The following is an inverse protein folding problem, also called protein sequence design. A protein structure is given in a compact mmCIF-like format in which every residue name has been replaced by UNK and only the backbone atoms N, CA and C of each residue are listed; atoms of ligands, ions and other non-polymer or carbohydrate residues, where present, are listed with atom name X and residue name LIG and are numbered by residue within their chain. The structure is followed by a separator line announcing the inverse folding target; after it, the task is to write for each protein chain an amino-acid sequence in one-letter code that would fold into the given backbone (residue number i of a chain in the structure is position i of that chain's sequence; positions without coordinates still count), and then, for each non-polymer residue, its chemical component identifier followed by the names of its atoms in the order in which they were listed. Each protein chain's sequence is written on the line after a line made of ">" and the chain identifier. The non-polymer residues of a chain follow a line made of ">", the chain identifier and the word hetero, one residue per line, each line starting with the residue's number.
data_IF_915532240910
#
_entry.id   IF_915532240910
#
_cell.length_a   1.000
_cell.length_b   1.000
_cell.length_c   1.000
_cell.angle_alpha   90.00
_cell.angle_beta   90.00
_cell.angle_gamma   90.00
#
_symmetry.space_group_name_H-M   'P 1'
#
loop_
_entity.id
_entity.type
_entity.pdbx_description
1 polymer ?
#
# COMPACT_ATOMS: atom_id res chain seq x y z
N UNK A 1 -25.44 25.64 14.24
CA UNK A 1 -24.73 25.46 13.86
C UNK A 1 -23.90 24.75 13.56
N UNK A 2 -24.25 23.74 12.69
CA UNK A 2 -23.48 22.82 12.25
C UNK A 2 -22.35 23.05 11.08
N UNK A 3 -21.29 21.94 11.15
CA UNK A 3 -19.99 22.24 10.38
C UNK A 3 -20.11 21.73 8.81
N UNK A 4 -19.81 22.68 7.63
CA UNK A 4 -19.44 21.95 6.83
C UNK A 4 -18.57 20.60 6.15
N UNK A 5 -19.51 19.81 5.57
CA UNK A 5 -18.59 18.71 5.12
C UNK A 5 -18.06 18.97 3.85
N UNK A 6 -16.58 18.63 3.73
CA UNK A 6 -15.95 19.09 2.58
C UNK A 6 -15.95 17.82 1.22
N UNK A 7 -16.44 18.87 0.35
CA UNK A 7 -16.54 17.57 -0.81
C UNK A 7 -14.74 17.20 -1.62
N UNK A 8 -14.96 15.58 -1.39
CA UNK A 8 -13.81 15.15 -2.27
C UNK A 8 -14.39 15.14 -3.76
N UNK A 9 -13.39 15.54 -4.32
CA UNK A 9 -13.77 15.74 -6.22
C UNK A 9 -13.34 14.44 -6.89
N UNK A 10 -14.89 13.94 -6.90
CA UNK A 10 -14.90 12.84 -8.14
C UNK A 10 -14.76 13.52 -9.46
N UNK A 11 -13.87 13.14 -10.19
CA UNK A 11 -13.62 12.36 -11.94
C UNK A 11 -13.69 11.72 -11.84
N UNK A 12 -15.26 11.29 -12.98
CA UNK A 12 -14.98 10.60 -13.56
C UNK A 12 -14.77 10.76 -14.99
N UNK A 13 -13.67 9.66 -15.45
CA UNK A 13 -12.76 9.70 -16.39
C UNK A 13 -13.52 8.48 -17.64
N UNK A 14 -14.63 9.03 -18.64
CA UNK A 14 -15.02 7.94 -19.43
C UNK A 14 -13.81 7.54 -20.50
N UNK A 15 -13.06 6.16 -20.41
CA UNK A 15 -12.69 5.78 -21.70
C UNK A 15 -13.55 5.76 -22.82
N UNK A 16 -14.20 6.43 -23.87
CA UNK A 16 -14.98 5.93 -25.07
C UNK A 16 -14.34 4.81 -26.01
N UNK A 17 -15.55 3.67 -26.08
CA UNK A 17 -15.73 2.88 -26.66
C UNK A 17 -16.22 3.26 -27.78
N UNK A 18 -16.18 3.10 -29.55
CA UNK A 18 -16.82 3.60 -30.38
C UNK A 18 -17.81 2.17 -30.74
N UNK A 19 -19.29 2.59 -30.82
CA UNK A 19 -20.31 1.45 -30.82
C UNK A 19 -20.64 1.20 -32.01
N UNK A 20 -20.31 -0.22 -32.05
CA UNK A 20 -20.76 -0.48 -33.67
C UNK A 20 -21.92 -1.29 -33.26
N UNK A 21 -23.31 -0.88 -34.36
CA UNK A 21 -24.58 -0.85 -34.47
C UNK A 21 -25.00 -2.67 -34.35
N UNK A 22 -25.11 -3.43 -33.48
CA UNK A 22 -26.01 -5.04 -33.61
C UNK A 22 -27.33 -4.53 -33.31
N UNK A 23 -28.44 -5.66 -33.65
CA UNK A 23 -29.89 -5.25 -33.61
C UNK A 23 -30.91 -5.35 -32.28
N UNK A 24 -31.68 -5.13 -31.91
CA UNK A 24 -33.21 -5.11 -31.37
C UNK A 24 -32.50 -6.15 -30.33
N UNK A 25 -32.77 -5.83 -28.41
CA UNK A 25 -34.05 -6.96 -27.86
C UNK A 25 -33.38 -7.10 -26.56
N UNK A 26 -32.25 -6.09 -26.38
CA UNK A 26 -31.84 -6.27 -24.53
C UNK A 26 -31.59 -4.76 -24.07
N UNK A 27 -32.32 -3.81 -23.25
CA UNK A 27 -31.61 -3.10 -22.86
C UNK A 27 -30.12 -3.36 -22.07
N UNK A 28 -29.26 -3.63 -22.39
CA UNK A 28 -28.28 -3.71 -21.67
C UNK A 28 -27.93 -2.37 -21.08
N UNK A 29 -28.10 -2.20 -19.88
CA UNK A 29 -27.80 -0.67 -19.16
C UNK A 29 -26.41 -0.61 -18.84
N UNK A 30 -25.78 0.11 -19.73
CA UNK A 30 -24.19 0.10 -19.91
C UNK A 30 -23.90 0.74 -18.52
N UNK A 31 -23.08 -0.18 -18.12
CA UNK A 31 -22.36 -0.06 -16.62
C UNK A 31 -21.08 0.33 -17.00
N UNK A 32 -21.28 1.27 -16.85
CA UNK A 32 -19.84 2.11 -16.88
C UNK A 32 -18.46 0.93 -16.00
N UNK A 33 -17.61 0.42 -16.69
CA UNK A 33 -16.23 -0.06 -15.89
C UNK A 33 -15.32 1.51 -15.34
N UNK A 34 -15.04 1.49 -14.31
CA UNK A 34 -14.80 2.37 -13.44
C UNK A 34 -13.31 2.13 -13.21
N UNK A 35 -12.54 3.18 -12.59
CA UNK A 35 -11.26 2.48 -11.98
C UNK A 35 -10.93 3.72 -10.72
N UNK A 36 -11.66 3.21 -9.54
CA UNK A 36 -11.43 4.45 -8.42
C UNK A 36 -10.13 3.58 -7.59
N UNK A 37 -9.37 4.54 -7.36
CA UNK A 37 -8.29 4.73 -6.25
C UNK A 37 -8.36 5.35 -5.05
N UNK A 38 -7.69 4.68 -4.45
CA UNK A 38 -7.73 4.55 -2.50
C UNK A 38 -6.56 4.97 -2.02
N UNK A 39 -6.28 5.67 -1.13
CA UNK A 39 -5.37 5.66 -0.39
C UNK A 39 -5.40 4.82 1.25
N UNK A 40 -4.38 4.15 1.44
CA UNK A 40 -4.63 2.87 2.75
C UNK A 40 -3.68 3.42 3.64
N UNK A 41 -4.09 3.44 4.84
CA UNK A 41 -3.72 4.01 6.20
C UNK A 41 -3.20 2.68 6.86
N UNK A 42 -4.18 1.28 7.07
CA UNK A 42 -3.97 0.37 7.26
C UNK A 42 -4.00 -1.04 6.80
N UNK A 43 -3.18 -1.22 5.59
CA UNK A 43 -2.85 -1.90 5.02
C UNK A 43 -2.68 -3.73 4.88
N UNK A 44 -2.04 -3.80 6.14
CA UNK A 44 -2.48 -5.49 6.89
C UNK A 44 -4.01 -5.49 7.47
N UNK A 45 -4.25 -4.68 7.75
CA UNK A 45 -5.90 -4.81 7.80
C UNK A 45 -6.92 -4.84 6.53
N UNK A 46 -6.57 -4.48 5.85
CA UNK A 46 -7.06 -4.02 4.31
C UNK A 46 -7.30 -5.04 3.45
N UNK A 47 -5.50 -5.68 2.76
CA UNK A 47 -5.57 -6.82 2.69
C UNK A 47 -6.51 -7.98 3.37
N UNK A 48 -6.57 -8.43 4.89
CA UNK A 48 -6.81 -9.27 5.35
C UNK A 48 -8.49 -9.14 5.40
N UNK A 49 -8.85 -8.19 5.00
CA UNK A 49 -10.34 -7.51 4.98
C UNK A 49 -10.73 -7.89 3.26
N UNK A 50 -9.90 -8.08 1.97
CA UNK A 50 -10.50 -8.31 1.03
C UNK A 50 -9.99 -9.80 0.74
N UNK A 51 -9.19 -10.18 1.10
CA UNK A 51 -8.67 -11.59 1.03
C UNK A 51 -9.30 -12.47 1.85
N UNK A 52 -10.70 -12.30 2.51
CA UNK A 52 -11.06 -13.53 3.76
C UNK A 52 -12.39 -13.79 2.88
N UNK A 53 -12.78 -14.80 2.93
CA UNK A 53 -13.89 -15.84 2.35
C UNK A 53 -15.05 -15.34 3.91
N UNK A 54 -14.54 -15.37 5.27
CA UNK A 54 -15.40 -15.21 6.47
C UNK A 54 -15.74 -13.58 5.76
N UNK A 55 -15.42 -12.89 5.50
CA UNK A 55 -15.69 -11.12 5.54
C UNK A 55 -15.60 -10.80 4.07
N UNK A 56 -15.91 -11.54 3.27
CA UNK A 56 -16.24 -11.17 2.07
C UNK A 56 -17.12 -12.31 1.57
N UNK A 57 -18.89 -12.13 1.12
CA UNK A 57 -19.68 -13.31 0.66
C UNK A 57 -19.20 -13.60 -0.67
N UNK A 58 -18.92 -12.88 -1.65
CA UNK A 58 -18.84 -13.17 -3.18
C UNK A 58 -17.29 -13.03 -3.50
N UNK A 59 -16.27 -13.52 -2.73
CA UNK A 59 -15.13 -13.73 -3.31
C UNK A 59 -14.78 -14.76 -4.07
N UNK A 60 -14.38 -14.81 -5.43
CA UNK A 60 -13.54 -16.14 -6.49
C UNK A 60 -12.19 -16.23 -6.07
N UNK A 61 -11.31 -15.32 -6.22
CA UNK A 61 -9.90 -15.62 -6.03
C UNK A 61 -9.04 -14.65 -5.67
N UNK A 62 -8.01 -14.83 -5.55
CA UNK A 62 -7.32 -14.15 -4.42
C UNK A 62 -5.52 -14.22 -5.19
N UNK A 63 -5.17 -13.05 -5.48
CA UNK A 63 -3.62 -13.56 -6.33
C UNK A 63 -2.07 -12.42 -5.65
N UNK A 64 -1.43 -12.57 -5.26
CA UNK A 64 -0.05 -12.09 -4.97
C UNK A 64 0.98 -12.47 -5.84
N UNK A 65 1.82 -11.09 -5.69
CA UNK A 65 3.24 -11.30 -6.57
C UNK A 65 4.17 -11.74 -5.54
N UNK A 66 3.88 -11.33 -4.12
CA UNK A 66 4.56 -11.64 -2.99
C UNK A 66 4.61 -12.31 -2.16
N UNK A 67 5.21 -12.81 -0.71
CA UNK A 67 4.58 -13.15 0.53
C UNK A 67 4.17 -11.97 1.42
N UNK A 68 3.08 -12.11 2.58
CA UNK A 68 2.66 -11.87 3.36
C UNK A 68 3.74 -10.87 4.22
N UNK A 69 5.17 -11.81 4.38
CA UNK A 69 6.23 -10.57 5.22
C UNK A 69 6.36 -9.35 4.52
N UNK A 70 6.37 -9.44 3.16
CA UNK A 70 7.02 -7.93 2.29
C UNK A 70 5.67 -7.11 2.80
N UNK A 71 4.81 -7.25 3.01
CA UNK A 71 3.44 -6.15 3.40
C UNK A 71 3.49 -5.89 4.45
N UNK A 72 4.11 -6.67 5.50
CA UNK A 72 4.11 -6.25 6.54
C UNK A 72 5.50 -5.14 7.28
N UNK A 73 6.73 -5.64 5.96
CA UNK A 73 7.74 -4.83 5.99
C UNK A 73 7.36 -3.61 5.54
N UNK A 74 6.70 -3.62 4.87
CA UNK A 74 6.79 -1.94 3.91
C UNK A 74 5.23 -1.30 4.65
N UNK A 75 4.32 -2.08 5.20
CA UNK A 75 3.87 -1.22 6.25
C UNK A 75 4.93 0.01 7.49
N UNK A 76 5.32 -1.00 7.86
CA UNK A 76 6.39 -0.45 8.85
C UNK A 76 7.28 0.26 8.37
N UNK A 77 8.09 0.02 7.37
CA UNK A 77 8.85 0.92 6.71
C UNK A 77 8.13 2.11 6.41
N UNK A 78 6.65 2.33 5.85
CA UNK A 78 6.20 3.44 5.50
C UNK A 78 5.80 4.40 7.06
N UNK A 79 5.31 3.44 7.73
CA UNK A 79 5.19 4.27 9.03
C UNK A 79 6.54 5.08 9.77
N UNK A 80 7.45 3.82 9.59
CA UNK A 80 8.88 4.62 10.13
C UNK A 80 9.02 6.31 9.84
N UNK A 81 9.25 6.46 8.23
CA UNK A 81 9.77 7.45 6.98
C UNK A 81 8.64 8.20 7.91
N UNK A 82 7.27 8.27 7.79
CA UNK A 82 6.25 8.95 8.14
C UNK A 82 6.40 9.75 9.45
N UNK A 83 6.53 8.98 10.73
CA UNK A 83 7.14 9.58 12.10
C UNK A 83 8.11 10.26 11.68
N UNK A 84 9.19 9.71 11.19
CA UNK A 84 10.91 10.34 10.73
C UNK A 84 10.50 12.14 10.35
N UNK A 85 9.39 11.85 9.35
CA UNK A 85 9.41 13.12 8.59
C UNK A 85 8.80 14.32 9.16
N UNK A 86 8.25 13.93 10.23
CA UNK A 86 7.40 15.26 11.28
C UNK A 86 6.43 15.21 10.26
N UNK A 87 5.55 14.92 9.47
CA UNK A 87 4.62 15.75 8.72
C UNK A 87 3.19 15.17 9.27
N UNK A 88 2.13 16.09 9.48
CA UNK A 88 0.85 16.00 10.14
C UNK A 88 0.06 14.96 8.82
N UNK A 89 -0.80 14.58 9.89
CA UNK A 89 -2.15 13.85 9.06
C UNK A 89 -1.74 12.01 9.46
N UNK A 90 -1.80 11.29 8.80
CA UNK A 90 -2.29 9.87 8.34
C UNK A 90 -0.75 9.34 7.18
N UNK A 91 -0.02 8.37 7.73
CA UNK A 91 0.29 7.70 6.67
C UNK A 91 -0.06 6.56 5.84
N UNK A 92 0.60 7.08 4.62
CA UNK A 92 0.02 6.23 3.48
C UNK A 92 0.99 4.64 3.42
N UNK A 93 0.42 3.61 3.78
CA UNK A 93 1.13 2.67 3.72
C UNK A 93 1.24 1.87 2.25
N UNK A 94 0.00 2.07 1.56
CA UNK A 94 0.00 1.46 0.05
C UNK A 94 -1.55 2.31 -0.45
N UNK A 95 -1.73 1.82 -1.26
CA UNK A 95 -3.15 2.30 -2.63
C UNK A 95 -3.68 1.23 -2.77
N UNK A 96 -4.56 1.40 -3.36
CA UNK A 96 -5.77 0.74 -3.59
C UNK A 96 -6.50 1.05 -5.14
N UNK A 97 -6.61 0.22 -6.06
CA UNK A 97 -7.47 -0.07 -7.48
C UNK A 97 -8.50 -0.40 -7.29
N UNK A 98 -9.72 -0.03 -7.62
CA UNK A 98 -11.33 -0.58 -7.42
C UNK A 98 -11.28 -0.73 -8.71
N UNK A 99 -11.12 -1.61 -9.47
CA UNK A 99 -11.68 -1.77 -11.05
C UNK A 99 -12.96 -2.79 -11.51
N UNK A 100 -14.10 -2.17 -11.69
CA UNK A 100 -15.13 -2.47 -12.43
C UNK A 100 -14.82 -3.27 -13.69
N UNK A 101 -15.20 -4.26 -13.60
CA UNK A 101 -14.83 -5.26 -14.98
C UNK A 101 -16.33 -5.17 -15.96
N UNK A 102 -16.69 -5.59 -16.84
CA UNK A 102 -17.72 -5.68 -17.69
C UNK A 102 -18.09 -7.07 -17.18
N UNK A 103 -19.43 -7.50 -17.20
CA UNK A 103 -20.58 -8.40 -16.80
C UNK A 103 -19.42 -10.00 -17.48
N UNK A 104 -19.37 -9.80 -18.53
CA UNK A 104 -19.34 -11.19 -19.72
C UNK A 104 -17.55 -11.14 -18.87
N UNK A 105 -16.82 -10.89 -18.16
CA UNK A 105 -15.80 -11.51 -17.20
C UNK A 105 -16.23 -12.80 -16.86
N UNK A 106 -16.93 -13.05 -16.20
CA UNK A 106 -17.65 -14.06 -15.46
C UNK A 106 -18.02 -15.47 -15.52
N UNK A 107 -17.26 -15.54 -16.93
CA UNK A 107 -17.71 -16.14 -17.88
C UNK A 107 -16.11 -16.83 -18.16
N UNK A 108 -15.03 -16.22 -17.81
CA UNK A 108 -13.37 -16.46 -17.65
C UNK A 108 -13.43 -17.36 -16.09
N UNK A 109 -12.04 -18.03 -16.13
CA UNK A 109 -12.32 -18.76 -14.65
C UNK A 109 -11.34 -17.78 -13.89
N UNK A 110 -11.62 -17.49 -12.92
CA UNK A 110 -11.53 -16.12 -11.93
C UNK A 110 -9.76 -16.24 -11.84
N UNK A 111 -9.29 -17.28 -11.39
CA UNK A 111 -7.58 -17.27 -10.88
C UNK A 111 -7.03 -17.16 -12.26
N UNK A 112 -7.49 -17.72 -13.25
CA UNK A 112 -6.51 -17.15 -14.61
C UNK A 112 -7.19 -15.40 -14.89
N UNK A 113 -7.90 -15.15 -14.71
CA UNK A 113 -8.71 -13.63 -14.86
C UNK A 113 -7.52 -12.65 -13.97
N UNK A 114 -7.61 -13.18 -12.50
CA UNK A 114 -7.37 -11.97 -11.60
C UNK A 114 -5.67 -12.20 -11.78
N UNK A 115 -4.71 -13.08 -11.95
CA UNK A 115 -3.77 -13.58 -12.54
C UNK A 115 -2.86 -12.45 -13.64
N UNK A 116 -3.80 -12.82 -14.17
CA UNK A 116 -3.45 -11.88 -15.40
C UNK A 116 -3.39 -10.63 -15.91
N UNK A 117 -4.48 -10.06 -14.86
CA UNK A 117 -4.45 -8.54 -14.07
C UNK A 117 -3.14 -7.96 -13.34
N UNK A 118 -3.13 -8.69 -12.53
CA UNK A 118 -2.14 -8.33 -11.37
C UNK A 118 -0.94 -8.63 -11.94
N UNK A 119 -0.65 -9.35 -12.42
CA UNK A 119 1.05 -9.89 -13.70
C UNK A 119 1.20 -8.87 -14.56
N UNK A 120 -0.01 -8.35 -15.72
CA UNK A 120 0.19 -7.16 -16.49
C UNK A 120 0.88 -5.58 -15.44
N UNK A 121 -0.25 -5.50 -14.42
CA UNK A 121 0.14 -4.42 -13.35
C UNK A 121 1.54 -3.99 -12.87
N UNK A 122 2.04 -5.49 -12.28
CA UNK A 122 3.66 -5.29 -12.02
C UNK A 122 4.66 -5.41 -13.14
N UNK A 123 4.07 -6.45 -14.07
CA UNK A 123 5.27 -5.91 -15.10
C UNK A 123 5.11 -4.41 -15.84
N UNK A 124 3.86 -3.56 -15.51
CA UNK A 124 4.00 -2.14 -16.20
C UNK A 124 4.70 -1.81 -15.15
N UNK A 125 4.42 -1.54 -14.06
CA UNK A 125 4.65 -0.64 -12.98
C UNK A 125 6.16 -0.93 -11.86
N UNK A 126 6.59 -2.24 -12.55
CA UNK A 126 7.35 -3.03 -11.77
C UNK A 126 6.79 -2.86 -9.99
N UNK A 127 6.10 -3.35 -9.79
CA UNK A 127 6.17 -3.25 -8.10
C UNK A 127 4.81 -4.27 -7.67
N UNK A 128 4.87 -4.88 -6.18
CA UNK A 128 4.49 -5.81 -6.28
C UNK A 128 2.96 -5.32 -5.69
N UNK A 129 2.04 -6.57 -5.89
CA UNK A 129 1.03 -6.32 -5.90
C UNK A 129 -0.32 -7.28 -5.44
N UNK A 130 -1.21 -6.74 -5.03
CA UNK A 130 -2.10 -8.17 -4.53
C UNK A 130 -3.52 -8.26 -5.20
N UNK A 131 -4.49 -8.81 -5.47
CA UNK A 131 -5.96 -8.21 -6.06
C UNK A 131 -6.37 -9.74 -5.57
N UNK A 132 -7.95 -8.93 -5.70
CA UNK A 132 -8.75 -9.90 -4.99
C UNK A 132 -10.00 -9.72 -6.33
N UNK A 133 -10.59 -10.69 -6.02
CA UNK A 133 -11.62 -10.81 -7.02
C UNK A 133 -13.29 -10.99 -6.75
N UNK A 134 -13.99 -9.45 -6.59
CA UNK A 134 -15.21 -9.80 -6.09
C UNK A 134 -16.77 -9.33 -6.95
N UNK A 135 -17.63 -9.67 -6.27
CA UNK A 135 -18.87 -8.98 -6.78
C UNK A 135 -19.57 -8.60 -5.39
N UNK A 136 -20.07 -7.37 -5.49
CA UNK A 136 -20.50 -6.68 -4.41
C UNK A 136 -22.03 -7.52 -3.84
N UNK A 137 -22.43 -7.15 -2.72
CA UNK A 137 -23.07 -8.26 -1.70
C UNK A 137 -24.37 -8.50 -3.08
N UNK A 138 -24.85 -7.98 -3.91
CA UNK A 138 -26.28 -8.04 -4.46
C UNK A 138 -25.69 -8.92 -6.22
N UNK A 139 -24.12 -9.24 -5.99
CA UNK A 139 -23.85 -9.79 -7.32
C UNK A 139 -24.16 -9.13 -8.86
N UNK A 140 -24.43 -7.49 -8.91
CA UNK A 140 -24.39 -6.58 -9.70
C UNK A 140 -23.29 -5.79 -10.33
N UNK A 141 -22.09 -5.89 -9.30
CA UNK A 141 -20.55 -5.23 -9.91
C UNK A 141 -19.48 -6.06 -9.64
N UNK A 142 -19.15 -6.67 -10.79
CA UNK A 142 -17.87 -7.63 -10.86
C UNK A 142 -16.73 -6.16 -10.71
N UNK A 143 -15.74 -6.33 -10.02
CA UNK A 143 -15.10 -5.81 -9.76
C UNK A 143 -13.27 -6.32 -8.54
N UNK A 144 -12.11 -6.13 -9.34
CA UNK A 144 -11.01 -6.17 -8.70
C UNK A 144 -10.72 -5.45 -7.71
N UNK A 145 -10.44 -6.12 -6.43
CA UNK A 145 -9.50 -4.49 -5.50
C UNK A 145 -8.09 -5.06 -5.62
N UNK A 146 -7.35 -4.04 -6.25
CA UNK A 146 -5.64 -4.21 -6.42
C UNK A 146 -5.22 -3.47 -6.10
N UNK A 147 -4.17 -4.03 -4.53
CA UNK A 147 -3.50 -3.03 -3.71
C UNK A 147 -2.39 -3.47 -4.09
N UNK A 148 -1.41 -2.49 -4.30
CA UNK A 148 -0.07 -2.88 -4.68
C UNK A 148 1.13 -1.27 -3.90
N UNK A 149 1.91 -1.29 -3.34
CA UNK A 149 3.07 -1.07 -3.25
C UNK A 149 3.78 0.24 -4.29
N UNK A 150 3.79 1.33 -3.57
CA UNK A 150 4.48 2.79 -4.19
C UNK A 150 6.37 2.83 -3.88
N UNK A 151 6.48 1.69 -4.02
CA UNK A 151 8.22 1.07 -3.34
C UNK A 151 8.33 -0.30 -4.02
N UNK A 152 9.69 -0.53 -4.06
CA UNK A 152 10.08 -1.96 -4.54
C UNK A 152 11.11 -2.55 -3.34
N UNK A 153 11.39 -3.77 -2.98
CA UNK A 153 12.02 -4.07 -1.99
C UNK A 153 13.73 -4.25 -2.82
N UNK A 154 14.64 -3.34 -1.83
CA UNK A 154 15.81 -3.46 -2.53
C UNK A 154 16.89 -4.79 -2.99
N UNK A 155 17.02 -5.29 -3.50
CA UNK A 155 17.87 -6.99 -3.48
C UNK A 155 18.86 -6.66 -2.45
N UNK A 156 19.23 -5.68 -1.63
CA UNK A 156 20.08 -6.07 -0.57
C UNK A 156 19.85 -4.70 0.54
N UNK A 157 19.44 -4.82 1.84
CA UNK A 157 19.19 -3.44 2.80
C UNK A 157 20.39 -2.92 2.65
N UNK A 158 20.00 -1.75 2.78
CA UNK A 158 21.17 -0.74 3.19
C UNK A 158 21.14 -0.38 4.65
N UNK A 159 22.12 -1.05 5.03
CA UNK A 159 22.61 -0.55 6.85
C UNK A 159 23.33 0.17 7.00
N UNK A 160 23.12 1.02 7.85
CA UNK A 160 23.90 2.08 8.46
C UNK A 160 24.96 1.48 9.47
N UNK A 161 26.08 1.13 9.66
CA UNK A 161 26.77 0.46 10.71
C UNK A 161 27.36 1.44 11.42
N UNK A 162 27.47 1.65 12.76
CA UNK A 162 28.27 2.51 13.08
C UNK A 162 30.01 2.42 13.41
N UNK A 163 30.18 3.44 13.02
CA UNK A 163 31.87 3.07 12.38
C UNK A 163 33.12 3.23 13.74
N UNK A 164 32.11 3.62 14.93
CA UNK A 164 32.45 4.03 16.30
C UNK A 164 31.29 3.76 17.56
N UNK A 165 31.69 4.07 18.50
CA UNK A 165 29.89 3.80 19.71
C UNK A 165 29.63 5.17 19.63
N UNK A 166 28.41 5.31 19.41
CA UNK A 166 27.50 6.71 18.93
C UNK A 166 26.44 6.85 20.37
N UNK A 167 26.43 7.75 20.46
CA UNK A 167 25.84 7.96 21.97
C UNK A 167 24.75 9.06 21.57
N UNK A 168 23.47 8.41 22.44
CA UNK A 168 22.04 9.77 22.14
C UNK A 168 21.65 9.86 23.85
N UNK A 169 21.20 11.39 23.51
CA UNK A 169 20.51 11.47 24.78
C UNK A 169 19.10 11.03 24.81
N UNK A 170 18.37 11.49 25.70
CA UNK A 170 16.66 10.91 26.09
C UNK A 170 16.25 11.90 25.28
N UNK A 171 16.64 12.77 24.58
CA UNK A 171 15.55 13.08 22.74
C UNK A 171 15.75 12.63 21.85
N UNK A 172 16.69 11.50 21.91
CA UNK A 172 17.26 11.06 20.69
C UNK A 172 18.39 11.94 20.09
N UNK A 173 19.05 13.24 20.63
CA UNK A 173 19.91 13.65 19.76
C UNK A 173 21.40 13.20 20.03
N UNK A 174 22.16 12.94 19.41
CA UNK A 174 23.26 12.51 19.23
C UNK A 174 24.73 13.30 19.90
N UNK A 175 24.84 13.14 21.01
CA UNK A 175 25.94 13.36 22.01
C UNK A 175 27.13 12.90 21.52
N UNK A 176 28.28 13.80 22.17
CA UNK A 176 29.72 13.68 21.66
C UNK A 176 29.96 12.49 22.81
N UNK A 177 29.57 12.54 23.69
CA UNK A 177 30.96 11.51 25.16
C UNK A 177 29.42 10.65 25.66
N UNK A 178 30.39 9.57 26.19
CA UNK A 178 29.56 8.57 26.88
C UNK A 178 28.73 9.34 28.55
N UNK A 179 29.50 10.15 28.68
CA UNK A 179 29.59 11.06 29.91
C UNK A 179 28.24 11.91 30.02
N UNK A 180 27.81 12.23 29.02
CA UNK A 180 26.40 13.24 28.75
C UNK A 180 25.09 12.24 29.05
N UNK A 181 25.32 11.32 28.48
CA UNK A 181 24.56 10.29 28.85
C UNK A 181 24.68 9.16 29.94
N UNK A 182 25.27 9.36 30.81
CA UNK A 182 25.83 8.99 32.22
C UNK A 182 25.21 9.61 33.38
N UNK A 183 24.60 8.91 34.38
CA UNK A 183 24.11 9.36 35.74
C UNK A 183 25.31 9.51 36.65
N UNK A 184 25.33 10.75 37.58
CA UNK A 184 26.12 10.52 38.57
C UNK A 184 26.77 9.22 39.41
N UNK A 185 25.67 8.14 39.40
CA UNK A 185 25.90 6.66 39.95
C UNK A 185 26.72 5.86 38.90
N UNK A 186 26.83 6.46 37.45
CA UNK A 186 27.66 5.46 36.74
C UNK A 186 26.57 5.20 35.75
N UNK A 187 25.61 5.35 35.78
CA UNK A 187 24.49 4.21 35.06
C UNK A 187 23.73 5.28 33.75
N UNK A 188 23.27 4.28 32.47
CA UNK A 188 23.10 5.13 31.85
C UNK A 188 21.66 5.68 31.80
N UNK A 189 21.06 7.09 32.10
CA UNK A 189 20.45 7.54 32.26
C UNK A 189 19.03 7.09 31.29
N UNK A 190 17.66 7.11 32.07
CA UNK A 190 16.44 6.79 31.46
C UNK A 190 16.79 7.52 29.99
N UNK A 191 16.02 6.57 29.07
CA UNK A 191 15.94 7.19 27.58
C UNK A 191 17.19 7.41 26.67
N UNK A 192 17.81 7.41 27.25
CA UNK A 192 19.38 7.34 26.80
C UNK A 192 20.02 6.24 25.60
N UNK A 193 20.58 6.60 24.77
CA UNK A 193 20.95 5.53 23.85
C UNK A 193 22.34 4.93 23.89
N UNK A 194 22.95 3.87 23.80
CA UNK A 194 24.40 3.70 22.85
C UNK A 194 24.02 2.66 22.09
N UNK A 195 24.95 3.29 21.21
CA UNK A 195 25.35 2.30 19.31
C UNK A 195 26.48 1.91 19.83
N UNK A 196 26.88 0.56 19.81
CA UNK A 196 28.35 0.30 19.84
C UNK A 196 28.58 -0.04 18.52
N UNK A 197 29.99 0.37 18.43
CA UNK A 197 31.00 -0.26 17.17
C UNK A 197 30.45 -1.19 16.48
N UNK A 198 29.88 -1.02 15.35
CA UNK A 198 29.66 -2.34 14.47
C UNK A 198 28.08 -2.79 14.56
N UNK A 199 27.69 -2.34 15.69
CA UNK A 199 26.03 -2.23 15.12
C UNK A 199 25.34 -1.78 14.19
N UNK A 200 24.16 -2.26 13.47
CA UNK A 200 23.04 -1.52 12.49
C UNK A 200 22.29 -0.78 13.40
N UNK A 201 23.07 0.68 12.94
CA UNK A 201 21.79 1.50 13.62
C UNK A 201 20.18 2.16 12.77
N UNK A 202 20.57 1.90 11.18
CA UNK A 202 19.60 2.10 10.70
C UNK A 202 19.57 0.91 9.31
N UNK A 203 18.41 0.15 9.03
CA UNK A 203 18.38 -0.66 8.22
C UNK A 203 17.48 -0.18 7.05
N UNK A 204 17.25 -0.45 5.66
CA UNK A 204 16.61 0.60 4.69
C UNK A 204 16.17 -0.87 4.01
N UNK A 205 15.14 -1.74 3.60
CA UNK A 205 14.19 -2.22 3.45
C UNK A 205 13.93 -2.13 1.31
N UNK A 206 13.48 -1.09 1.55
CA UNK A 206 12.47 -0.12 0.52
C UNK A 206 12.88 0.50 -0.29
N UNK A 207 12.88 0.84 -1.31
CA UNK A 207 13.43 2.18 -2.13
C UNK A 207 12.78 3.25 -1.79
N UNK A 208 12.81 4.37 -2.04
CA UNK A 208 12.07 5.79 -2.29
C UNK A 208 11.08 5.21 -3.28
N UNK A 209 9.73 6.21 -2.75
CA UNK A 209 8.24 5.67 -3.17
C UNK A 209 8.60 6.56 -4.48
N UNK A 210 7.80 5.57 -5.61
CA UNK A 210 7.40 6.14 -6.89
C UNK A 210 7.01 7.47 -7.60
N UNK A 211 7.07 8.44 -7.77
CA UNK A 211 6.24 9.42 -7.78
C UNK A 211 5.08 9.19 -8.90
N UNK A 212 5.20 8.44 -9.87
CA UNK A 212 4.22 7.91 -11.08
C UNK A 212 3.05 7.28 -10.28
N UNK A 213 3.43 7.03 -9.63
CA UNK A 213 2.21 5.87 -8.90
C UNK A 213 1.65 6.88 -7.32
N UNK A 214 1.94 7.83 -7.27
CA UNK A 214 1.31 9.26 -6.11
C UNK A 214 0.55 9.61 -6.67
N UNK A 215 0.40 10.36 -8.33
CA UNK A 215 0.05 11.14 -9.17
C UNK A 215 -1.70 11.07 -9.33
N UNK A 216 -2.33 9.42 -8.85
CA UNK A 216 -3.50 9.87 -9.73
C UNK A 216 -3.40 9.43 -11.34
N UNK A 217 -2.39 8.61 -11.60
CA UNK A 217 -2.45 8.64 -13.56
C UNK A 217 -1.92 7.07 -13.57
N UNK A 218 -3.15 6.41 -13.68
CA UNK A 218 -3.40 5.10 -13.70
C UNK A 218 -4.39 5.00 -14.77
#
# INVERSE_FOLDING_TARGET
>A
MQPGNGHEVRKRIPYGIHSQKCRKGVRLLARHSFIQMSKLTNLKGRISYISSHVRQENLYAVYETTERKFWNELAKCNQEEFKKSGTEGSCIEARELIIALPESFVEYEPDMLLKLFVEHFKQQYEVEAIGALHHNKRKTNYHIHLIFSERELLEKPVEKVATRNMFYDETGRHVRTKKEIIDEAGQLKNGCKIISKGEVYERKLFTPKKAKLSRNCF
#
